data_IF_777784145240
#
_entry.id   IF_777784145240
#
_cell.length_a   1.000
_cell.length_b   1.000
_cell.length_c   1.000
_cell.angle_alpha   90.00
_cell.angle_beta   90.00
_cell.angle_gamma   90.00
#
_symmetry.space_group_name_H-M   'P 1'
#
loop_
_entity.id
_entity.type
_entity.pdbx_description
1 polymer ?
#
# COMPACT_ATOMS: atom_id res chain seq x y z
N UNK A 1 -9.12 -6.81 -8.68
CA UNK A 1 -10.03 -7.33 -9.62
C UNK A 1 -9.66 -6.62 -10.91
N UNK A 2 -9.08 -5.35 -11.09
CA UNK A 2 -8.57 -4.62 -12.39
C UNK A 2 -7.90 -5.54 -13.30
N UNK A 3 -7.00 -6.02 -12.24
CA UNK A 3 -5.58 -6.97 -12.89
C UNK A 3 -6.25 -8.54 -13.34
N UNK A 4 -7.28 -9.30 -12.69
CA UNK A 4 -7.76 -10.18 -13.74
C UNK A 4 -8.68 -10.27 -14.51
N UNK A 5 -9.19 -9.40 -14.16
CA UNK A 5 -10.64 -8.84 -15.42
C UNK A 5 -10.03 -8.31 -16.93
N UNK A 6 -9.06 -7.99 -16.45
CA UNK A 6 -8.70 -7.10 -17.89
C UNK A 6 -7.82 -8.08 -18.94
N UNK A 7 -7.11 -9.21 -17.60
CA UNK A 7 -6.22 -10.00 -18.41
C UNK A 7 -7.41 -11.14 -19.07
N UNK A 8 -8.48 -11.48 -18.17
CA UNK A 8 -9.49 -12.44 -18.95
C UNK A 8 -10.34 -11.89 -20.17
N UNK A 9 -10.33 -10.57 -20.08
CA UNK A 9 -11.13 -9.72 -20.89
C UNK A 9 -10.02 -9.70 -22.67
N UNK A 10 -8.54 -9.77 -22.45
CA UNK A 10 -7.73 -9.94 -23.06
C UNK A 10 -7.57 -11.38 -23.69
N UNK A 11 -8.39 -11.89 -23.35
CA UNK A 11 -7.96 -13.93 -23.36
C UNK A 11 -6.94 -14.41 -23.15
N UNK A 12 -6.44 -13.97 -22.13
CA UNK A 12 -5.26 -14.55 -20.89
C UNK A 12 -5.40 -15.13 -19.96
N UNK A 13 -4.36 -15.53 -19.21
CA UNK A 13 -4.65 -16.07 -17.96
C UNK A 13 -3.62 -15.39 -16.84
N UNK A 14 -4.42 -15.09 -15.64
CA UNK A 14 -3.22 -14.30 -14.60
C UNK A 14 -2.06 -15.51 -14.81
N UNK A 15 -1.04 -14.97 -14.16
CA UNK A 15 0.14 -15.75 -13.91
C UNK A 15 0.70 -16.17 -12.53
N UNK A 16 0.08 -14.96 -11.69
CA UNK A 16 0.25 -15.25 -9.66
C UNK A 16 -0.39 -16.86 -9.31
N UNK A 17 0.38 -17.20 -8.72
CA UNK A 17 -0.84 -18.09 -7.69
C UNK A 17 -1.65 -17.82 -6.93
N UNK A 18 -1.10 -16.70 -6.37
CA UNK A 18 -2.50 -16.09 -5.86
C UNK A 18 -2.74 -14.58 -5.80
N UNK A 19 -3.88 -14.27 -6.33
CA UNK A 19 -4.33 -13.18 -6.43
C UNK A 19 -5.68 -12.95 -5.48
N UNK A 20 -5.38 -11.99 -4.96
CA UNK A 20 -6.62 -11.28 -4.12
C UNK A 20 -8.05 -10.40 -5.10
N UNK A 21 -7.42 -10.17 -5.76
CA UNK A 21 -8.58 -9.98 -7.15
C UNK A 21 -9.40 -11.06 -7.62
N UNK A 22 -10.68 -10.69 -7.99
CA UNK A 22 -11.67 -11.72 -8.67
C UNK A 22 -11.64 -11.14 -10.45
N UNK A 23 -11.82 -11.68 -11.60
CA UNK A 23 -12.64 -11.78 -12.50
C UNK A 23 -13.83 -11.12 -12.39
N UNK A 24 -14.38 -9.83 -13.21
CA UNK A 24 -15.58 -8.82 -13.19
C UNK A 24 -15.80 -9.13 -14.02
N UNK A 25 -15.35 -9.57 -15.30
CA UNK A 25 -15.97 -9.43 -16.66
C UNK A 25 -17.69 -10.36 -17.24
N UNK A 26 -17.96 -11.21 -15.93
CA UNK A 26 -19.45 -11.45 -15.74
C UNK A 26 -20.19 -10.70 -15.71
N UNK A 27 -19.57 -9.88 -14.43
CA UNK A 27 -20.93 -8.97 -13.74
C UNK A 27 -20.31 -7.61 -14.39
N UNK A 28 -19.90 -7.30 -15.47
CA UNK A 28 -19.93 -6.55 -16.68
C UNK A 28 -20.79 -6.28 -17.60
N UNK A 29 -20.37 -7.92 -18.33
CA UNK A 29 -21.59 -8.49 -19.25
C UNK A 29 -22.81 -8.47 -19.18
N UNK A 30 -22.87 -9.20 -17.98
CA UNK A 30 -24.26 -9.93 -17.68
C UNK A 30 -25.20 -8.51 -16.69
N UNK A 31 -26.07 -8.95 -16.80
CA UNK A 31 -27.01 -7.86 -15.60
C UNK A 31 -27.43 -7.61 -14.94
N UNK A 32 -27.16 -9.91 -14.42
CA UNK A 32 -27.41 -10.41 -12.97
C UNK A 32 -26.49 -11.80 -12.38
N UNK A 33 -25.06 -11.17 -12.97
CA UNK A 33 -24.08 -11.77 -12.37
C UNK A 33 -23.34 -11.25 -10.92
N UNK A 34 -23.90 -11.73 -10.00
CA UNK A 34 -22.70 -11.40 -8.55
C UNK A 34 -21.43 -11.30 -8.51
N UNK A 35 -21.10 -10.16 -7.99
CA UNK A 35 -19.67 -10.09 -7.64
C UNK A 35 -18.95 -10.99 -6.91
N UNK A 36 -17.92 -11.79 -7.20
CA UNK A 36 -17.12 -13.18 -6.70
C UNK A 36 -17.01 -12.94 -5.28
N UNK A 37 -16.54 -11.32 -4.90
CA UNK A 37 -16.60 -11.03 -3.29
C UNK A 37 -17.26 -11.56 -2.37
N UNK A 38 -16.92 -12.06 -1.22
CA UNK A 38 -17.81 -12.21 -0.25
C UNK A 38 -17.68 -10.67 0.88
N UNK A 39 -16.46 -10.71 1.07
CA UNK A 39 -15.35 -9.90 1.80
C UNK A 39 -14.27 -9.65 1.11
N UNK A 40 -14.30 -7.89 1.53
CA UNK A 40 -13.07 -7.03 1.18
C UNK A 40 -12.21 -6.69 2.66
N UNK A 41 -11.08 -6.70 2.43
CA UNK A 41 -10.54 -6.69 3.90
C UNK A 41 -9.04 -5.17 3.25
N UNK A 42 -9.10 -4.14 4.61
CA UNK A 42 -8.93 -2.74 4.75
C UNK A 42 -7.54 -3.47 5.63
N UNK A 43 -6.53 -2.85 4.78
CA UNK A 43 -5.20 -3.19 5.69
C UNK A 43 -4.55 -1.59 5.78
N UNK A 44 -3.60 -1.40 6.82
CA UNK A 44 -3.24 -0.30 7.12
C UNK A 44 -1.87 -0.17 8.19
N UNK A 45 -1.26 0.73 8.07
CA UNK A 45 0.18 0.53 9.04
C UNK A 45 1.47 -0.20 8.31
N UNK A 46 1.97 -0.77 9.20
CA UNK A 46 3.25 -1.89 8.79
C UNK A 46 3.26 -3.00 9.53
N UNK A 47 2.78 -3.78 9.33
CA UNK A 47 2.59 -5.18 9.57
C UNK A 47 3.99 -5.70 9.60
N UNK A 48 4.72 -6.63 9.95
CA UNK A 48 5.94 -7.34 9.73
C UNK A 48 7.43 -6.69 10.18
N UNK A 49 7.45 -5.07 10.67
CA UNK A 49 8.21 -4.16 11.01
C UNK A 49 8.63 -4.69 12.48
N UNK A 50 8.67 -5.73 12.31
CA UNK A 50 9.04 -6.52 14.26
C UNK A 50 8.27 -6.19 15.49
N UNK A 51 7.02 -5.25 14.80
CA UNK A 51 5.85 -5.24 15.70
C UNK A 51 4.92 -6.54 16.39
N UNK A 52 4.74 -6.62 17.82
CA UNK A 52 3.51 -7.27 18.26
C UNK A 52 2.01 -6.82 18.00
N UNK A 53 1.04 -7.53 17.88
CA UNK A 53 -0.21 -6.70 18.10
C UNK A 53 -0.60 -6.03 18.26
N UNK A 54 0.19 -5.13 19.77
CA UNK A 54 -0.30 -4.54 20.37
C UNK A 54 0.65 -3.10 20.40
N UNK A 55 1.38 -2.95 19.48
CA UNK A 55 2.56 -1.94 19.13
C UNK A 55 2.18 -0.82 18.36
N UNK A 56 1.88 0.48 18.89
CA UNK A 56 1.80 1.62 18.26
C UNK A 56 2.34 1.94 17.06
N UNK A 57 1.46 1.88 15.87
CA UNK A 57 2.04 2.52 14.86
C UNK A 57 2.27 1.00 13.39
N UNK A 58 1.89 -0.34 14.34
CA UNK A 58 2.41 -1.07 13.17
C UNK A 58 0.71 -2.10 13.57
N UNK A 59 0.07 -1.64 12.95
CA UNK A 59 -1.79 -2.14 12.17
C UNK A 59 -1.16 -3.52 11.13
N UNK A 60 -2.31 -4.46 11.68
CA UNK A 60 -2.30 -4.79 9.95
C UNK A 60 -3.68 -4.97 9.24
N UNK A 61 -4.78 -5.95 9.60
CA UNK A 61 -6.05 -5.83 9.01
C UNK A 61 -6.78 -4.72 10.13
N UNK A 62 -7.10 -3.67 9.64
CA UNK A 62 -7.87 -2.66 10.10
C UNK A 62 -10.09 -3.13 10.36
N UNK A 63 -10.06 -3.75 9.40
CA UNK A 63 -11.55 -3.69 9.04
C UNK A 63 -11.71 -4.68 8.24
N UNK A 64 -13.03 -5.30 8.36
CA UNK A 64 -13.31 -6.43 6.77
C UNK A 64 -14.68 -6.01 6.90
N UNK A 65 -15.17 -5.62 5.06
CA UNK A 65 -16.63 -5.66 5.00
C UNK A 65 -17.19 -6.98 4.48
N UNK A 66 -18.05 -7.58 4.80
CA UNK A 66 -18.89 -9.23 4.19
C UNK A 66 -20.27 -8.54 4.30
N UNK A 67 -20.48 -8.53 2.82
CA UNK A 67 -21.50 -8.27 2.11
C UNK A 67 -22.14 -6.53 2.86
N UNK A 68 -23.15 -6.57 3.41
CA UNK A 68 -23.72 -5.32 4.06
C UNK A 68 -23.36 -4.93 5.50
N UNK A 69 -22.11 -5.63 6.22
CA UNK A 69 -21.64 -5.55 7.28
C UNK A 69 -20.09 -4.87 7.38
N UNK A 70 -19.44 -4.16 8.02
CA UNK A 70 -18.20 -3.98 7.94
C UNK A 70 -17.93 -3.83 9.56
N UNK A 71 -16.79 -4.81 9.56
CA UNK A 71 -16.28 -4.53 11.34
C UNK A 71 -15.19 -3.69 11.29
N UNK A 72 -14.64 -2.80 12.68
CA UNK A 72 -13.76 -2.25 12.41
C UNK A 72 -12.46 -2.82 13.46
N UNK A 73 -11.58 -3.31 13.53
CA UNK A 73 -10.38 -3.88 14.32
C UNK A 73 -9.73 -2.78 15.19
N UNK A 74 -9.24 -1.94 14.24
CA UNK A 74 -8.36 -0.46 13.96
C UNK A 74 -8.86 0.90 13.26
N UNK A 75 -9.13 1.54 14.47
CA UNK A 75 -9.86 2.92 14.39
C UNK A 75 -8.93 4.21 14.21
N UNK A 76 -9.03 5.26 13.68
CA UNK A 76 -8.25 6.43 13.58
C UNK A 76 -9.18 7.24 13.03
N UNK A 77 -9.53 8.55 13.72
CA UNK A 77 -10.00 9.33 13.83
C UNK A 77 -9.48 10.50 12.58
N UNK A 78 -8.69 10.45 12.02
CA UNK A 78 -8.18 11.51 11.19
C UNK A 78 -6.08 11.47 10.85
N UNK A 79 -5.71 11.36 9.51
CA UNK A 79 -4.30 11.38 9.50
C UNK A 79 -3.36 11.71 10.28
N UNK A 80 -3.54 12.78 11.57
CA UNK A 80 -2.65 13.01 12.45
C UNK A 80 -3.11 12.37 13.52
N UNK A 81 -3.84 11.40 13.81
CA UNK A 81 -3.87 10.58 15.33
C UNK A 81 -3.63 8.94 15.50
N UNK A 82 -2.83 8.89 16.51
CA UNK A 82 -2.57 7.76 15.93
C UNK A 82 -3.70 6.72 16.16
N UNK A 83 -3.51 5.45 15.56
CA UNK A 83 -4.35 4.62 15.33
C UNK A 83 -4.33 3.23 16.61
N UNK A 84 -5.58 3.41 16.82
CA UNK A 84 -6.23 2.66 17.96
C UNK A 84 -6.84 1.37 17.65
N UNK A 85 -6.29 0.31 18.47
CA UNK A 85 -6.79 -1.45 18.61
C UNK A 85 -8.32 -0.72 19.30
N UNK A 86 -8.88 -1.75 18.57
CA UNK A 86 -10.61 -2.29 19.11
C UNK A 86 -10.78 -2.81 20.34
N UNK A 87 -10.12 -2.44 21.52
CA UNK A 87 -10.15 -3.41 22.87
C UNK A 87 -11.49 -2.94 23.65
N UNK A 88 -12.57 -4.32 23.11
CA UNK A 88 -14.30 -4.12 23.82
C UNK A 88 -15.40 -4.16 23.12
N UNK A 89 -16.23 -3.25 22.76
CA UNK A 89 -17.20 -3.58 22.31
C UNK A 89 -17.06 -3.20 20.98
N UNK A 90 -17.26 -4.59 20.01
CA UNK A 90 -17.08 -5.02 18.65
C UNK A 90 -17.50 -3.44 17.53
N UNK A 91 -17.06 -2.86 16.94
CA UNK A 91 -17.02 -1.49 16.03
C UNK A 91 -17.78 -2.77 14.97
N UNK A 92 -19.14 -2.96 14.42
CA UNK A 92 -19.93 -3.46 13.27
C UNK A 92 -20.83 -2.40 13.11
N UNK A 93 -20.79 -2.14 11.51
CA UNK A 93 -21.76 -1.13 11.06
C UNK A 93 -22.76 -2.26 9.63
N UNK A 94 -23.92 -1.73 9.46
CA UNK A 94 -24.58 -2.58 8.00
C UNK A 94 -24.39 -0.91 7.42
N UNK A 95 -23.61 -0.80 6.48
CA UNK A 95 -23.03 -0.01 5.79
C UNK A 95 -23.80 0.46 4.22
N UNK A 96 -25.17 -0.46 4.41
CA UNK A 96 -26.35 -0.08 3.69
C UNK A 96 -27.30 0.54 3.76
N UNK A 97 -27.19 0.43 5.15
CA UNK A 97 -28.24 1.50 5.95
C UNK A 97 -27.56 2.67 6.59
N UNK A 98 -26.79 2.74 6.94
CA UNK A 98 -25.51 3.88 7.63
C UNK A 98 -24.04 4.13 6.63
N UNK A 99 -23.93 4.22 5.83
CA UNK A 99 -22.91 4.57 5.40
C UNK A 99 -21.81 5.43 5.51
N UNK A 100 -22.53 6.20 6.96
CA UNK A 100 -21.30 7.14 7.22
C UNK A 100 -20.63 6.24 8.70
N UNK A 101 -21.40 5.06 9.08
CA UNK A 101 -20.65 4.48 10.02
C UNK A 101 -20.88 5.12 11.91
N UNK A 102 -22.18 5.45 11.70
CA UNK A 102 -22.37 6.48 12.77
C UNK A 102 -23.21 5.66 13.72
N UNK A 103 -23.37 5.01 13.43
CA UNK A 103 -24.87 3.53 14.37
C UNK A 103 -24.24 2.31 14.58
N UNK A 104 -22.80 1.63 15.46
CA UNK A 104 -23.02 0.17 15.69
C UNK A 104 -24.27 -0.77 15.74
N UNK A 105 -23.82 -1.67 14.59
CA UNK A 105 -25.08 -2.70 15.70
C UNK A 105 -24.74 -3.76 16.92
N UNK A 106 -26.12 -3.55 17.02
CA UNK A 106 -26.46 -4.35 18.46
C UNK A 106 -27.22 -5.44 18.70
N UNK A 107 -26.95 -6.59 19.66
CA UNK A 107 -28.24 -8.06 19.59
C UNK A 107 -27.70 -8.88 18.83
N UNK A 108 -28.84 -9.29 18.07
CA UNK A 108 -28.89 -10.24 17.17
C UNK A 108 -28.18 -9.95 16.10
N UNK A 109 -28.30 -8.83 15.28
CA UNK A 109 -27.93 -8.57 14.11
C UNK A 109 -25.99 -8.57 14.50
N UNK A 110 -25.92 -7.98 15.32
CA UNK A 110 -24.19 -8.00 15.59
C UNK A 110 -23.77 -9.48 15.82
N UNK A 111 -24.25 -10.20 16.05
CA UNK A 111 -23.97 -11.64 16.53
C UNK A 111 -23.62 -12.16 15.04
N UNK A 112 -24.91 -12.15 14.03
CA UNK A 112 -25.01 -12.80 12.67
C UNK A 112 -23.12 -12.58 12.07
N UNK A 113 -23.50 -10.93 12.15
CA UNK A 113 -22.57 -10.07 11.32
C UNK A 113 -21.00 -10.89 11.92
N UNK A 114 -20.83 -10.76 12.95
CA UNK A 114 -19.53 -11.43 13.72
C UNK A 114 -19.18 -12.67 13.19
N UNK A 115 -19.98 -13.66 13.28
CA UNK A 115 -19.72 -15.08 12.87
C UNK A 115 -19.54 -14.90 11.57
N UNK A 116 -19.94 -14.49 9.91
CA UNK A 116 -19.33 -14.12 9.09
C UNK A 116 -18.24 -13.86 8.97
N UNK A 117 -17.53 -12.57 9.84
CA UNK A 117 -16.88 -11.68 9.48
C UNK A 117 -15.78 -12.72 9.93
N UNK A 118 -15.51 -13.28 11.03
CA UNK A 118 -14.85 -13.77 12.03
C UNK A 118 -13.96 -15.12 11.25
N UNK A 119 -15.06 -16.15 10.29
CA UNK A 119 -14.96 -16.87 9.58
C UNK A 119 -14.13 -16.52 8.43
N UNK A 120 -14.33 -15.49 7.52
CA UNK A 120 -13.55 -14.91 6.88
C UNK A 120 -12.04 -14.31 7.13
N UNK A 121 -12.16 -13.90 8.15
CA UNK A 121 -11.05 -13.49 8.92
C UNK A 121 -9.99 -14.75 9.05
N UNK A 122 -10.63 -15.59 9.58
CA UNK A 122 -9.90 -17.11 9.83
C UNK A 122 -9.28 -17.96 8.60
N UNK A 123 -10.13 -17.88 7.13
CA UNK A 123 -9.85 -17.75 6.20
C UNK A 123 -8.84 -16.90 5.78
N UNK A 124 -8.92 -15.72 5.31
CA UNK A 124 -7.93 -14.85 5.12
C UNK A 124 -6.38 -15.15 6.24
N UNK A 125 -6.48 -15.22 7.31
CA UNK A 125 -4.56 -15.74 8.12
C UNK A 125 -4.27 -17.15 7.29
N UNK A 126 -5.08 -17.39 7.03
CA UNK A 126 -4.20 -18.91 6.01
C UNK A 126 -3.40 -18.37 4.95
N UNK A 127 -3.59 -17.55 4.50
CA UNK A 127 -3.33 -17.07 2.94
C UNK A 127 -2.64 -15.90 3.12
N UNK A 128 -1.94 -14.96 4.08
CA UNK A 128 -1.35 -14.13 4.44
C UNK A 128 0.14 -14.46 4.20
N UNK A 129 1.13 -13.83 3.84
CA UNK A 129 2.25 -13.81 4.19
C UNK A 129 2.76 -14.15 5.31
N UNK A 130 3.63 -15.57 5.65
CA UNK A 130 4.01 -16.22 6.66
C UNK A 130 3.50 -17.06 7.63
N UNK A 131 2.02 -16.85 6.98
CA UNK A 131 1.17 -18.34 7.48
C UNK A 131 1.73 -19.76 7.29
N UNK A 132 1.75 -20.45 7.26
CA UNK A 132 1.87 -21.91 6.93
C UNK A 132 2.16 -22.08 5.58
N UNK A 133 3.38 -22.40 4.75
CA UNK A 133 2.82 -22.74 3.51
C UNK A 133 2.81 -21.45 2.43
N UNK A 134 3.35 -20.48 3.10
CA UNK A 134 2.82 -18.77 2.25
C UNK A 134 4.16 -18.26 2.60
N UNK A 135 4.76 -17.90 1.38
CA UNK A 135 6.10 -17.38 1.62
C UNK A 135 5.96 -15.84 2.19
N UNK A 136 6.71 -15.74 3.05
CA UNK A 136 7.27 -14.40 3.36
C UNK A 136 7.81 -13.26 2.92
N UNK A 137 6.80 -11.89 2.82
CA UNK A 137 6.97 -10.69 1.64
C UNK A 137 7.60 -9.47 2.87
N UNK A 138 9.20 -9.23 2.72
CA UNK A 138 9.51 -8.41 3.16
C UNK A 138 8.98 -7.05 2.69
N UNK A 139 9.16 -6.20 4.24
CA UNK A 139 8.59 -4.81 4.43
C UNK A 139 9.52 -3.77 3.43
N UNK A 140 8.72 -4.23 2.46
CA UNK A 140 10.33 -2.88 1.00
C UNK A 140 10.63 -1.38 1.39
N UNK A 141 9.32 -1.03 1.53
CA UNK A 141 9.42 0.72 2.87
C UNK A 141 10.11 0.72 3.89
N UNK A 142 9.68 -0.61 4.67
CA UNK A 142 10.46 -0.61 5.89
C UNK A 142 12.48 -0.27 5.92
N UNK A 143 12.97 -0.64 4.60
CA UNK A 143 14.12 -1.00 4.06
C UNK A 143 14.83 0.70 4.42
N UNK A 144 13.91 1.81 4.20
CA UNK A 144 14.22 3.23 4.22
C UNK A 144 14.78 3.49 3.13
N UNK A 145 15.40 4.76 3.03
CA UNK A 145 15.43 5.58 1.77
C UNK A 145 16.83 5.66 1.41
N UNK A 146 17.61 5.28 0.66
CA UNK A 146 18.97 5.61 0.09
C UNK A 146 19.05 7.02 -1.17
N UNK A 147 20.24 8.00 -0.52
CA UNK A 147 20.22 9.17 -1.04
C UNK A 147 21.16 8.23 -2.52
N UNK A 148 21.88 7.34 -2.65
CA UNK A 148 22.10 6.78 -3.70
C UNK A 148 21.39 6.31 -4.46
N UNK A 149 20.16 5.76 -4.13
CA UNK A 149 19.17 5.36 -5.06
C UNK A 149 17.90 6.36 -5.95
N UNK A 150 18.55 7.70 -5.71
CA UNK A 150 18.15 8.70 -6.56
C UNK A 150 18.80 8.95 -8.15
N UNK A 151 17.50 9.27 -8.68
CA UNK A 151 17.78 9.30 -10.46
C UNK A 151 18.89 10.42 -10.30
N UNK A 152 19.92 10.42 -11.11
CA UNK A 152 20.88 11.57 -10.75
C UNK A 152 21.40 11.17 -12.10
N UNK A 153 21.03 12.76 -13.30
CA UNK A 153 21.43 12.99 -14.57
C UNK A 153 22.63 12.86 -14.90
N UNK A 154 23.91 12.77 -14.42
CA UNK A 154 25.25 12.93 -14.63
C UNK A 154 26.03 11.82 -13.43
N UNK A 155 26.39 10.84 -13.93
CA UNK A 155 27.51 10.11 -13.10
C UNK A 155 28.62 10.26 -13.55
N UNK A 156 29.80 11.86 -12.78
CA UNK A 156 30.84 12.43 -12.92
C UNK A 156 31.80 11.53 -13.20
N UNK A 157 32.52 11.60 -14.41
CA UNK A 157 33.78 10.92 -14.67
C UNK A 157 34.43 12.56 -15.45
N UNK A 158 35.63 12.66 -14.67
CA UNK A 158 36.40 13.94 -15.60
C UNK A 158 35.69 15.44 -15.23
N UNK A 159 36.50 16.09 -14.11
CA UNK A 159 36.60 17.47 -14.67
C UNK A 159 36.28 18.50 -12.96
N UNK A 160 36.48 18.72 -12.40
CA UNK A 160 36.71 19.83 -11.84
C UNK A 160 36.25 20.96 -12.81
N UNK A 161 35.31 21.48 -12.88
CA UNK A 161 34.62 22.48 -13.53
C UNK A 161 33.39 22.97 -13.20
N UNK A 162 33.18 24.11 -12.06
CA UNK A 162 32.58 25.20 -12.02
C UNK A 162 32.04 25.80 -13.35
N UNK A 163 30.55 25.94 -13.68
CA UNK A 163 29.98 26.57 -14.86
C UNK A 163 30.28 28.00 -14.69
N UNK A 164 31.35 28.42 -15.83
CA UNK A 164 31.63 29.50 -15.63
C UNK A 164 30.32 30.23 -16.75
N UNK A 165 29.73 31.08 -16.44
CA UNK A 165 29.01 31.76 -17.56
C UNK A 165 29.45 32.18 -18.54
N UNK A 166 28.75 31.96 -20.08
CA UNK A 166 30.13 32.49 -20.57
C UNK A 166 30.11 33.94 -20.90
N UNK A 167 29.83 34.89 -19.97
CA UNK A 167 29.89 35.96 -19.30
C UNK A 167 30.81 36.81 -18.52
N UNK A 168 31.43 35.18 -17.78
CA UNK A 168 32.59 35.53 -16.57
C UNK A 168 32.09 36.44 -15.48
N UNK A 169 30.71 36.32 -15.14
CA UNK A 169 29.81 36.77 -13.92
C UNK A 169 29.64 36.00 -12.90
N UNK A 170 30.10 35.58 -11.73
CA UNK A 170 29.39 34.62 -10.96
C UNK A 170 28.28 34.78 -11.03
N UNK A 171 27.22 34.08 -10.44
CA UNK A 171 25.94 33.90 -10.36
C UNK A 171 25.49 33.73 -9.03
N UNK A 172 25.01 35.65 -8.54
CA UNK A 172 24.72 35.89 -8.16
C UNK A 172 23.23 35.25 -7.12
N UNK A 173 23.40 34.75 -5.95
CA UNK A 173 22.08 34.25 -5.79
C UNK A 173 20.90 35.10 -5.33
N UNK A 174 20.00 35.35 -6.16
CA UNK A 174 18.91 36.01 -6.31
C UNK A 174 17.81 35.23 -5.31
N UNK A 175 17.32 35.94 -4.43
CA UNK A 175 16.73 35.59 -3.19
C UNK A 175 15.31 34.88 -3.62
N UNK A 176 14.66 34.02 -3.53
CA UNK A 176 13.34 33.47 -3.32
C UNK A 176 13.02 32.56 -2.33
N UNK A 177 12.52 33.00 -1.39
CA UNK A 177 12.18 32.11 0.20
C UNK A 177 11.56 31.12 0.14
N UNK A 178 11.80 30.17 1.27
CA UNK A 178 10.83 29.20 1.56
C UNK A 178 10.88 27.92 0.58
N UNK A 179 11.76 27.81 -0.19
CA UNK A 179 12.31 25.94 -0.42
C UNK A 179 13.53 25.67 -0.33
N UNK A 180 14.19 24.73 0.45
CA UNK A 180 15.50 24.19 0.49
C UNK A 180 15.18 23.71 -0.91
N UNK A 181 15.74 24.26 -2.14
CA UNK A 181 16.57 24.05 -3.44
C UNK A 181 16.83 22.62 -3.59
N UNK A 182 16.65 21.68 -3.86
CA UNK A 182 17.04 20.76 -4.55
C UNK A 182 17.36 21.04 -6.13
N UNK A 183 18.74 21.03 -6.20
CA UNK A 183 19.42 21.31 -7.98
C UNK A 183 18.12 20.63 -8.91
N UNK A 184 17.77 21.65 -9.67
CA UNK A 184 17.13 20.66 -10.96
C UNK A 184 17.73 20.28 -11.63
N UNK A 185 17.82 18.40 -11.49
CA UNK A 185 18.13 18.14 -12.41
C UNK A 185 17.62 18.20 -13.52
N UNK A 186 18.13 18.64 -14.72
CA UNK A 186 18.21 18.29 -15.90
C UNK A 186 18.25 17.28 -16.62
N UNK A 187 17.30 16.66 -17.16
CA UNK A 187 17.48 15.47 -17.96
C UNK A 187 16.99 15.21 -19.60
N UNK A 188 18.50 14.80 -20.03
CA UNK A 188 18.77 14.99 -21.82
C UNK A 188 18.27 13.29 -22.34
N UNK A 189 18.27 13.55 -23.11
CA UNK A 189 18.33 12.00 -24.22
C UNK A 189 19.58 10.74 -23.69
N UNK A 190 20.75 11.52 -23.68
CA UNK A 190 21.30 10.54 -23.62
C UNK A 190 22.02 10.27 -22.24
N UNK A 191 21.11 10.68 -20.95
CA UNK A 191 21.47 10.60 -19.71
C UNK A 191 20.75 9.57 -18.59
N UNK A 192 19.62 8.79 -18.58
CA UNK A 192 18.99 7.57 -18.52
C UNK A 192 19.40 6.60 -17.64
N UNK A 193 20.45 6.61 -17.11
CA UNK A 193 20.88 5.39 -16.54
C UNK A 193 20.49 5.60 -15.13
N UNK A 194 19.60 3.82 -14.90
CA UNK A 194 18.82 3.12 -13.55
C UNK A 194 20.05 2.51 -13.56
N UNK A 195 20.89 2.59 -12.23
CA UNK A 195 21.71 1.53 -11.79
C UNK A 195 21.09 1.10 -10.67
N UNK A 196 20.67 0.19 -10.96
CA UNK A 196 19.78 -1.09 -9.27
C UNK A 196 20.61 -1.97 -8.55
N UNK A 197 21.82 -1.85 -7.69
CA UNK A 197 21.81 -2.82 -7.19
C UNK A 197 20.95 -3.81 -6.78
N UNK A 198 21.17 -5.13 -7.74
CA UNK A 198 20.52 -6.40 -7.18
C UNK A 198 21.59 -7.14 -6.16
N UNK A 199 21.01 -8.14 -5.13
CA UNK A 199 22.01 -8.73 -4.24
C UNK A 199 22.15 -10.40 -5.00
N UNK A 200 23.67 -10.73 -4.56
CA UNK A 200 23.92 -10.78 -3.15
C UNK A 200 25.10 -10.59 -3.22
N UNK A 201 25.49 -9.11 -2.79
CA UNK A 201 26.94 -8.93 -1.59
C UNK A 201 28.17 -8.34 -2.68
N UNK A 202 28.91 -7.76 -2.74
CA UNK A 202 29.65 -6.86 -1.53
C UNK A 202 29.65 -5.59 -1.06
N UNK A 203 29.64 -5.23 -0.50
CA UNK A 203 30.46 -3.66 0.13
C UNK A 203 30.91 -2.92 -1.56
N UNK A 204 30.03 -1.60 -2.28
CA UNK A 204 30.47 -0.67 -2.78
C UNK A 204 31.37 0.08 -2.24
N UNK A 205 32.44 0.34 -2.12
CA UNK A 205 33.56 1.28 -1.34
C UNK A 205 34.33 -0.05 -0.24
#
# INVERSE_FOLDING_TARGET
DVLPTIVFLAGGTPRAALLDGADLSALLQHNNASSPHRCLYFFGGTPGAGCGKDTKGCPGLWAVRCGKHKQHFVVRAGQRTAPRVVTGRRLVYNIERDAGEHSPLEGRGLAVALANINASVLQLERTLPGAPGVARVRNQIGRGYSSNATLCCSSAGGGSGVPTLANGRKARRAGLGGARGYPACTCTSANWHVRTCLPPWPSCG
#
